data_IF_739368577268
#
_entry.id   IF_739368577268
#
_cell.length_a   1.000
_cell.length_b   1.000
_cell.length_c   1.000
_cell.angle_alpha   90.00
_cell.angle_beta   90.00
_cell.angle_gamma   90.00
#
_symmetry.space_group_name_H-M   'P 1'
#
loop_
_entity.id
_entity.type
_entity.pdbx_description
1 polymer ?
#
# COMPACT_ATOMS: atom_id res chain seq x y z
N UNK A 1 22.46 20.32 -11.05
CA UNK A 1 21.98 20.09 -9.36
C UNK A 1 21.42 18.66 -9.63
N UNK A 2 21.78 17.80 -8.58
CA UNK A 2 20.90 16.40 -8.31
C UNK A 2 19.73 16.22 -7.89
N UNK A 3 18.88 15.50 -8.58
CA UNK A 3 17.16 14.98 -8.16
C UNK A 3 17.52 14.48 -6.88
N UNK A 4 16.20 15.14 -5.45
CA UNK A 4 16.32 14.59 -5.14
C UNK A 4 15.45 13.31 -4.71
N UNK A 5 15.49 12.91 -3.50
CA UNK A 5 15.00 11.46 -3.54
C UNK A 5 13.34 11.81 -4.03
N UNK A 6 13.05 12.47 -3.17
CA UNK A 6 10.97 12.83 -3.56
C UNK A 6 10.76 12.69 -5.57
N UNK A 7 11.80 13.74 -6.39
CA UNK A 7 12.32 13.31 -7.12
C UNK A 7 12.12 12.22 -8.24
N UNK A 8 13.02 11.51 -7.70
CA UNK A 8 14.00 10.67 -8.13
C UNK A 8 11.56 8.76 -8.19
N UNK A 9 11.39 9.60 -7.03
CA UNK A 9 10.36 8.28 -6.57
C UNK A 9 9.24 8.96 -7.82
N UNK A 10 8.87 10.43 -7.58
CA UNK A 10 7.99 10.68 -8.65
C UNK A 10 7.82 10.16 -10.03
N UNK A 11 9.31 10.47 -10.44
CA UNK A 11 9.38 10.02 -11.99
C UNK A 11 9.18 8.18 -12.28
N UNK A 12 9.95 7.45 -11.30
CA UNK A 12 9.49 6.02 -11.30
C UNK A 12 8.64 5.60 -11.09
N UNK A 13 7.75 6.45 -10.52
CA UNK A 13 6.20 6.00 -10.54
C UNK A 13 5.50 6.50 -11.81
N UNK A 14 5.68 7.42 -12.48
CA UNK A 14 5.20 7.92 -13.76
C UNK A 14 5.93 6.98 -14.98
N UNK A 15 6.30 5.74 -14.83
CA UNK A 15 7.16 4.90 -15.78
C UNK A 15 6.16 3.67 -15.35
N UNK A 16 5.18 3.18 -14.36
CA UNK A 16 4.18 2.65 -14.39
C UNK A 16 4.06 1.91 -15.05
N UNK A 17 3.12 1.99 -16.19
CA UNK A 17 2.36 1.69 -16.95
C UNK A 17 3.57 1.05 -18.12
N UNK A 18 4.54 1.64 -18.22
CA UNK A 18 5.35 0.71 -19.25
C UNK A 18 5.84 -0.39 -18.67
N UNK A 19 6.45 -0.10 -17.40
CA UNK A 19 6.46 -1.51 -16.69
C UNK A 19 5.99 -2.36 -16.43
N UNK A 20 4.74 -2.07 -16.47
CA UNK A 20 3.84 -3.48 -16.82
C UNK A 20 3.72 -4.33 -17.83
N UNK A 21 3.72 -3.19 -19.01
CA UNK A 21 3.83 -3.61 -20.73
C UNK A 21 5.00 -4.25 -20.59
N UNK A 22 5.94 -3.65 -20.57
CA UNK A 22 7.19 -4.11 -20.36
C UNK A 22 7.07 -5.98 -19.78
N UNK A 23 6.68 -6.44 -18.62
CA UNK A 23 6.61 -7.50 -17.97
C UNK A 23 5.71 -8.23 -19.11
N UNK A 24 4.69 -7.72 -19.43
CA UNK A 24 3.11 -8.43 -20.06
C UNK A 24 4.39 -9.26 -21.54
N UNK A 25 4.95 -7.87 -21.94
CA UNK A 25 5.63 -8.54 -23.42
C UNK A 25 6.54 -9.81 -22.81
N UNK A 26 7.68 -9.55 -22.08
CA UNK A 26 8.54 -11.00 -21.34
C UNK A 26 7.88 -11.93 -21.01
N UNK A 27 6.37 -12.00 -20.87
CA UNK A 27 5.82 -13.44 -20.05
C UNK A 27 5.49 -13.61 -21.27
N UNK A 28 5.01 -13.14 -22.67
CA UNK A 28 4.73 -13.98 -23.78
C UNK A 28 5.52 -13.73 -24.78
N UNK A 29 6.83 -13.79 -24.98
CA UNK A 29 7.77 -13.52 -25.48
C UNK A 29 8.60 -15.11 -25.74
N UNK A 30 7.90 -15.49 -26.71
CA UNK A 30 8.80 -17.25 -26.87
C UNK A 30 10.28 -17.37 -27.06
N UNK A 31 10.87 -16.05 -26.80
CA UNK A 31 12.58 -15.71 -26.76
C UNK A 31 13.15 -15.77 -25.94
N UNK A 32 12.46 -15.06 -24.41
CA UNK A 32 12.79 -15.30 -23.22
C UNK A 32 12.52 -16.74 -22.68
N UNK A 33 13.77 -16.39 -21.57
CA UNK A 33 13.74 -17.85 -21.10
C UNK A 33 12.53 -18.32 -19.89
N UNK A 34 12.31 -19.48 -19.86
CA UNK A 34 11.56 -19.60 -18.88
C UNK A 34 11.23 -19.49 -17.72
N UNK A 35 12.46 -19.22 -16.85
CA UNK A 35 12.49 -18.35 -15.36
C UNK A 35 12.18 -16.98 -15.45
N UNK A 36 12.52 -16.33 -16.95
CA UNK A 36 11.94 -14.98 -17.15
C UNK A 36 10.26 -14.21 -17.20
N UNK A 37 9.94 -15.91 -18.04
CA UNK A 37 8.45 -15.74 -17.68
C UNK A 37 8.08 -15.76 -16.67
N UNK A 38 8.39 -16.74 -15.89
CA UNK A 38 7.55 -16.76 -14.52
C UNK A 38 8.05 -15.49 -13.37
N UNK A 39 8.83 -14.87 -13.81
CA UNK A 39 9.04 -13.88 -12.77
C UNK A 39 8.55 -12.81 -13.12
N UNK A 40 8.46 -12.61 -14.65
CA UNK A 40 7.28 -11.59 -14.67
C UNK A 40 5.82 -11.63 -14.56
N UNK A 41 5.31 -12.55 -14.73
CA UNK A 41 4.02 -13.30 -14.54
C UNK A 41 4.00 -13.49 -12.73
N UNK A 42 5.08 -13.47 -11.89
CA UNK A 42 4.59 -13.41 -10.91
C UNK A 42 4.37 -12.34 -10.14
N UNK A 43 5.50 -10.88 -11.13
CA UNK A 43 5.95 -9.57 -10.87
C UNK A 43 4.37 -9.02 -10.77
N UNK A 44 3.21 -9.39 -11.81
CA UNK A 44 2.08 -8.93 -12.01
C UNK A 44 1.07 -9.05 -11.42
N UNK A 45 1.30 -10.87 -10.77
CA UNK A 45 0.28 -11.03 -10.36
C UNK A 45 0.71 -10.58 -8.84
N UNK A 46 1.62 -10.78 -8.18
CA UNK A 46 2.17 -9.63 -6.65
C UNK A 46 1.19 -8.53 -6.69
N UNK A 47 1.32 -7.88 -7.61
CA UNK A 47 0.47 -6.43 -7.50
C UNK A 47 -0.55 -6.16 -7.88
N UNK A 48 -1.32 -7.44 -8.95
CA UNK A 48 -2.86 -7.38 -8.61
C UNK A 48 -3.19 -7.91 -7.65
N UNK A 49 -2.60 -8.70 -6.79
CA UNK A 49 -3.49 -9.92 -5.85
C UNK A 49 -2.52 -9.45 -4.47
N UNK A 50 -1.52 -8.86 -4.82
CA UNK A 50 -1.00 -8.73 -3.30
C UNK A 50 -0.32 -10.37 -2.93
N UNK A 51 0.78 -9.94 -2.13
CA UNK A 51 1.67 -11.92 -1.57
C UNK A 51 1.22 -12.28 -0.92
N UNK A 52 0.99 -13.83 -0.92
CA UNK A 52 0.88 -14.53 -0.07
C UNK A 52 0.96 -14.30 1.10
N UNK A 53 0.47 -14.16 2.02
CA UNK A 53 0.31 -13.86 3.76
C UNK A 53 1.55 -14.99 4.10
N UNK A 54 2.46 -14.30 4.56
CA UNK A 54 3.39 -14.56 5.06
C UNK A 54 3.40 -15.71 6.43
N UNK A 55 3.40 -17.10 6.35
CA UNK A 55 3.74 -17.65 7.63
C UNK A 55 4.38 -17.22 8.62
N UNK A 56 3.79 -16.48 9.44
CA UNK A 56 5.00 -16.24 10.80
C UNK A 56 5.46 -17.81 11.43
N UNK A 57 6.39 -17.81 11.22
CA UNK A 57 7.05 -19.31 12.04
C UNK A 57 7.12 -18.69 13.04
N UNK A 58 6.48 -19.04 14.32
CA UNK A 58 6.81 -18.75 15.72
C UNK A 58 7.80 -19.41 16.58
N UNK A 59 8.08 -18.58 17.31
CA UNK A 59 9.49 -19.31 17.69
C UNK A 59 9.09 -20.21 19.10
N UNK A 60 9.76 -20.81 20.01
CA UNK A 60 9.28 -22.50 20.26
C UNK A 60 7.87 -22.32 21.03
N UNK A 61 7.16 -20.54 22.04
CA UNK A 61 6.12 -20.12 22.77
C UNK A 61 5.23 -20.14 21.78
N UNK A 62 4.91 -19.84 20.55
CA UNK A 62 3.25 -19.84 19.77
C UNK A 62 2.74 -18.66 19.24
N UNK A 63 2.92 -17.95 20.65
CA UNK A 63 2.29 -16.70 20.81
C UNK A 63 3.13 -15.80 20.07
N UNK A 64 2.40 -15.14 18.78
CA UNK A 64 2.23 -13.72 18.18
C UNK A 64 1.80 -12.83 18.56
N UNK A 65 3.03 -12.07 19.79
CA UNK A 65 2.75 -10.73 19.89
C UNK A 65 2.38 -9.73 19.22
N UNK A 66 1.01 -9.73 18.51
CA UNK A 66 0.87 -8.90 17.22
C UNK A 66 0.83 -7.13 18.23
N UNK A 67 2.01 -6.43 18.31
CA UNK A 67 1.87 -5.35 19.25
C UNK A 67 1.66 -3.99 17.92
N UNK A 68 0.08 -4.71 17.53
CA UNK A 68 -0.43 -3.46 16.49
C UNK A 68 -1.05 -2.54 17.02
N UNK A 69 -0.91 -1.48 18.39
CA UNK A 69 -1.63 -0.34 18.68
C UNK A 69 -2.03 0.72 17.72
N UNK A 70 -3.31 0.32 16.98
CA UNK A 70 -3.81 1.76 16.21
C UNK A 70 -4.88 2.60 16.99
N UNK A 71 -3.92 3.44 17.72
CA UNK A 71 -5.06 4.59 18.98
C UNK A 71 -5.82 5.86 17.68
N UNK A 72 -7.14 6.08 17.65
CA UNK A 72 -8.07 7.00 16.57
C UNK A 72 -8.44 8.05 17.65
N UNK A 73 -7.70 9.59 17.84
CA UNK A 73 -8.14 10.56 18.65
C UNK A 73 -8.96 11.10 17.74
N UNK A 74 -10.36 11.36 17.61
CA UNK A 74 -11.12 11.93 17.22
C UNK A 74 -11.38 12.89 17.83
N UNK A 75 -11.08 14.45 18.04
CA UNK A 75 -11.04 15.21 18.04
C UNK A 75 -11.88 16.25 17.74
N UNK A 76 -13.61 16.74 18.74
CA UNK A 76 -14.20 17.83 18.17
C UNK A 76 -13.40 19.12 18.39
N UNK A 77 -13.34 19.95 17.46
CA UNK A 77 -12.72 21.15 17.66
C UNK A 77 -13.62 22.15 18.16
N UNK A 78 -12.82 22.61 19.45
CA UNK A 78 -13.69 23.52 20.27
C UNK A 78 -13.82 24.74 19.47
N UNK A 79 -15.15 25.38 19.79
CA UNK A 79 -15.56 26.30 19.38
C UNK A 79 -16.77 26.36 17.73
N UNK A 80 -17.58 25.98 18.40
CA UNK A 80 -19.20 25.55 18.01
C UNK A 80 -19.56 26.04 19.20
N UNK A 81 -20.01 27.43 19.76
CA UNK A 81 -21.08 27.79 20.46
C UNK A 81 -22.61 27.41 19.54
N UNK A 82 -22.82 26.32 20.02
CA UNK A 82 -24.40 25.86 19.98
C UNK A 82 -25.18 26.76 20.93
N UNK A 83 -24.96 27.69 21.13
CA UNK A 83 -26.11 28.71 22.00
C UNK A 83 -27.45 28.06 22.26
N UNK A 84 -27.90 27.61 23.63
CA UNK A 84 -29.33 27.20 23.51
C UNK A 84 -30.47 28.41 23.33
N UNK A 85 -31.47 28.18 22.58
CA UNK A 85 -32.30 28.93 22.76
C UNK A 85 -33.20 29.24 23.63
N UNK A 86 -33.38 30.55 24.35
CA UNK A 86 -33.83 30.20 25.79
C UNK A 86 -35.33 30.53 24.89
N UNK A 87 -35.64 29.05 26.07
CA UNK A 87 -37.43 29.26 26.03
C UNK A 87 -37.88 29.88 26.93
N UNK A 88 -38.45 31.30 26.36
CA UNK A 88 -39.67 31.88 26.70
C UNK A 88 -40.68 31.02 26.78
N UNK A 89 -41.26 30.39 28.24
CA UNK A 89 -42.78 30.17 28.13
C UNK A 89 -43.10 30.89 29.92
N UNK A 90 -44.11 32.11 29.47
CA UNK A 90 -45.38 32.71 30.08
C UNK A 90 -45.16 33.07 31.48
#
# INVERSE_FOLDING_TARGET
MSKTITEIRSIARGHTKTAINTLVGVMRSPKATHAARVSAANAILDRGWGKPPQALENGEDGALELIHRIERVIVHPEGRDDEPEQQDDE
#
